data_IF_558366159499
#
_entry.id   IF_558366159499
#
_cell.length_a   1.000
_cell.length_b   1.000
_cell.length_c   1.000
_cell.angle_alpha   90.00
_cell.angle_beta   90.00
_cell.angle_gamma   90.00
#
_symmetry.space_group_name_H-M   'P 1'
#
loop_
_entity.id
_entity.type
_entity.pdbx_description
1 polymer ?
#
# COMPACT_ATOMS: atom_id res chain seq x y z
N UNK A 1 5.33 6.88 -0.19
CA UNK A 1 5.85 6.85 -2.08
C UNK A 1 7.11 7.47 -2.15
N UNK A 2 7.73 6.15 -3.00
CA UNK A 2 8.79 6.95 -3.36
C UNK A 2 8.82 7.51 -4.64
N UNK A 3 7.57 7.72 -5.71
CA UNK A 3 7.31 7.73 -6.67
C UNK A 3 5.89 8.09 -6.89
N UNK A 4 5.37 9.23 -7.48
CA UNK A 4 3.74 9.04 -7.58
C UNK A 4 3.67 8.38 -8.58
N UNK A 5 2.14 7.66 -8.29
CA UNK A 5 1.81 6.54 -9.26
C UNK A 5 0.09 6.53 -9.17
N UNK A 6 -0.22 6.14 -10.66
CA UNK A 6 -1.47 6.07 -10.59
C UNK A 6 -1.86 5.41 -12.14
N UNK A 7 -3.12 4.51 -11.64
CA UNK A 7 -4.07 3.12 -12.40
C UNK A 7 -5.18 3.87 -13.26
N UNK A 8 -5.14 3.24 -13.79
CA UNK A 8 -6.39 2.83 -14.75
C UNK A 8 -7.17 1.42 -15.12
N UNK A 9 -8.31 1.39 -15.25
CA UNK A 9 -9.14 0.58 -15.21
C UNK A 9 -9.26 0.17 -17.26
N UNK A 10 -8.89 -0.92 -17.39
CA UNK A 10 -9.00 -1.05 -18.98
C UNK A 10 -10.23 -2.21 -19.49
N UNK A 11 -10.85 -2.38 -20.23
CA UNK A 11 -11.82 -3.16 -20.96
C UNK A 11 -11.52 -3.57 -22.81
N UNK A 12 -11.91 -4.54 -23.11
CA UNK A 12 -12.01 -5.00 -24.05
C UNK A 12 -13.40 -5.41 -24.56
N UNK A 13 -13.37 -5.33 -25.62
CA UNK A 13 -15.06 -6.17 -26.24
C UNK A 13 -14.46 -6.06 -27.30
N UNK A 14 -15.28 -7.47 -28.32
CA UNK A 14 -14.74 -8.24 -29.39
C UNK A 14 -15.99 -9.13 -29.82
N UNK A 15 -16.08 -8.73 -30.86
CA UNK A 15 -17.31 -9.29 -31.75
C UNK A 15 -17.12 -11.00 -32.84
N UNK A 16 -17.86 -11.51 -32.99
CA UNK A 16 -18.05 -12.60 -33.29
C UNK A 16 -17.04 -12.91 -34.44
N UNK A 17 -16.39 -11.52 -35.66
CA UNK A 17 -15.50 -11.88 -36.13
C UNK A 17 -14.32 -11.24 -36.51
N UNK A 18 -14.08 -11.25 -34.83
CA UNK A 18 -12.54 -10.95 -34.10
C UNK A 18 -12.01 -9.35 -33.85
N UNK A 19 -13.10 -8.40 -34.49
CA UNK A 19 -13.06 -7.24 -34.15
C UNK A 19 -13.18 -6.71 -32.80
N UNK A 20 -12.52 -5.53 -32.28
CA UNK A 20 -12.07 -5.42 -30.93
C UNK A 20 -12.20 -4.19 -30.80
N UNK A 21 -12.41 -3.52 -29.91
CA UNK A 21 -12.11 -2.26 -29.15
C UNK A 21 -11.38 -2.02 -27.80
N UNK A 22 -10.62 -1.63 -27.57
CA UNK A 22 -10.18 -1.46 -26.09
C UNK A 22 -10.88 -0.33 -25.50
N UNK A 23 -11.22 -0.56 -24.27
CA UNK A 23 -11.67 0.92 -23.76
C UNK A 23 -11.00 1.53 -22.55
N UNK A 24 -11.02 2.45 -22.19
CA UNK A 24 -10.64 3.38 -21.48
C UNK A 24 -11.45 3.66 -20.04
N UNK A 25 -10.57 3.56 -18.89
CA UNK A 25 -11.74 4.02 -17.59
C UNK A 25 -12.91 3.44 -17.61
N UNK A 26 -12.91 2.02 -17.40
CA UNK A 26 -14.23 1.23 -17.70
C UNK A 26 -14.71 1.24 -16.11
N UNK A 27 -16.19 1.40 -16.40
CA UNK A 27 -17.40 0.99 -15.44
C UNK A 27 -18.09 -0.16 -14.97
N UNK A 28 -18.81 -0.64 -14.10
CA UNK A 28 -19.29 -1.17 -14.15
C UNK A 28 -20.01 -2.15 -15.15
N UNK A 29 -21.12 -1.28 -16.20
CA UNK A 29 -21.02 -2.24 -16.96
C UNK A 29 -20.40 -2.69 -18.27
N UNK A 30 -19.07 -2.33 -18.40
CA UNK A 30 -18.08 -2.84 -19.32
C UNK A 30 -17.23 -3.80 -18.88
N UNK A 31 -17.04 -3.38 -17.09
CA UNK A 31 -16.84 -4.43 -16.29
C UNK A 31 -17.28 -5.89 -16.42
N UNK A 32 -18.66 -5.91 -16.65
CA UNK A 32 -19.30 -7.20 -16.56
C UNK A 32 -19.73 -7.69 -17.94
N UNK A 33 -19.79 -6.69 -18.74
CA UNK A 33 -20.12 -7.48 -20.35
C UNK A 33 -19.27 -7.58 -20.94
N UNK A 34 -17.53 -6.96 -20.59
CA UNK A 34 -16.19 -6.88 -21.59
C UNK A 34 -16.02 -8.06 -21.17
N UNK A 35 -15.19 -8.62 -22.43
CA UNK A 35 -14.25 -9.69 -22.91
C UNK A 35 -13.19 -9.96 -22.06
N UNK A 36 -12.55 -8.93 -21.29
CA UNK A 36 -11.59 -8.97 -20.95
C UNK A 36 -11.26 -7.27 -20.32
N UNK A 37 -10.80 -7.47 -18.70
CA UNK A 37 -10.36 -6.21 -18.24
C UNK A 37 -9.30 -6.12 -17.33
N UNK A 38 -8.74 -5.31 -16.93
CA UNK A 38 -7.42 -5.26 -16.52
C UNK A 38 -7.05 -3.50 -15.78
N UNK A 39 -6.85 -3.56 -14.75
CA UNK A 39 -6.74 -2.42 -13.86
C UNK A 39 -4.50 -2.81 -13.60
N UNK A 40 -4.27 -1.42 -14.23
CA UNK A 40 -3.03 -1.32 -14.20
C UNK A 40 -2.55 0.24 -13.58
N UNK A 41 -1.53 0.29 -12.95
CA UNK A 41 -0.67 1.16 -12.05
C UNK A 41 0.42 1.14 -12.05
N UNK A 42 1.07 2.64 -12.25
CA UNK A 42 2.63 2.92 -12.58
C UNK A 42 3.07 3.53 -12.06
N UNK A 43 3.91 4.14 -12.30
CA UNK A 43 4.75 5.70 -12.43
C UNK A 43 5.27 5.98 -13.81
N UNK A 44 5.29 7.29 -13.89
CA UNK A 44 6.58 7.55 -15.04
C UNK A 44 6.88 6.91 -16.23
N UNK A 45 8.16 5.63 -15.25
CA UNK A 45 8.95 5.40 -15.69
C UNK A 45 8.43 3.63 -16.03
N UNK A 46 7.49 3.36 -15.37
CA UNK A 46 6.93 1.52 -15.64
C UNK A 46 5.88 1.43 -14.93
N UNK A 47 5.92 0.20 -15.33
CA UNK A 47 4.01 -0.46 -14.86
C UNK A 47 4.83 -0.91 -13.02
N UNK A 48 4.04 -1.10 -11.88
CA UNK A 48 4.03 -1.39 -10.77
C UNK A 48 3.28 -2.18 -10.15
N UNK A 49 2.35 -2.39 -11.12
CA UNK A 49 1.23 -3.31 -10.73
C UNK A 49 0.15 -3.60 -11.72
N UNK A 50 0.19 -5.16 -12.11
CA UNK A 50 -1.39 -5.41 -12.97
C UNK A 50 -2.13 -6.28 -12.18
N UNK A 51 -3.43 -6.02 -12.98
CA UNK A 51 -4.73 -7.35 -12.45
C UNK A 51 -5.60 -7.50 -13.40
N UNK A 52 -5.77 -8.35 -13.95
CA UNK A 52 -6.09 -9.23 -15.10
C UNK A 52 -7.05 -10.11 -15.10
N UNK A 53 -8.24 -10.36 -15.49
CA UNK A 53 -9.46 -11.20 -16.21
C UNK A 53 -9.94 -11.26 -17.47
N UNK A 54 -9.67 -12.27 -17.72
CA UNK A 54 -9.69 -12.80 -19.82
C UNK A 54 -11.43 -13.84 -19.52
N UNK A 55 -12.19 -13.41 -20.13
CA UNK A 55 -13.13 -14.41 -20.73
C UNK A 55 -12.73 -15.26 -21.84
N UNK A 56 -12.40 -14.45 -22.66
CA UNK A 56 -11.76 -15.14 -23.77
C UNK A 56 -10.70 -16.37 -23.55
N UNK A 57 -10.44 -17.37 -25.03
CA UNK A 57 -10.07 -18.21 -24.86
C UNK A 57 -8.42 -18.17 -25.26
N UNK A 58 -7.81 -16.61 -25.07
CA UNK A 58 -6.58 -16.03 -25.60
C UNK A 58 -6.73 -14.56 -25.80
N UNK A 59 -5.64 -14.24 -25.91
CA UNK A 59 -5.14 -12.59 -26.36
C UNK A 59 -4.12 -12.88 -27.12
N UNK A 60 -3.83 -11.89 -28.26
CA UNK A 60 -2.63 -12.12 -28.71
C UNK A 60 -1.68 -10.88 -28.41
N UNK A 61 -0.68 -11.36 -28.22
CA UNK A 61 0.98 -10.46 -27.89
C UNK A 61 0.27 -8.92 -28.09
N UNK A 62 0.02 -8.59 -29.70
CA UNK A 62 -0.37 -7.53 -30.43
C UNK A 62 -1.37 -6.75 -30.11
N UNK A 63 -2.42 -7.14 -29.29
CA UNK A 63 -3.69 -6.62 -28.66
C UNK A 63 -3.33 -6.23 -27.41
N UNK A 64 -2.80 -7.14 -26.35
CA UNK A 64 -1.96 -6.64 -25.19
C UNK A 64 -1.47 -5.73 -25.18
N UNK A 65 -0.56 -5.73 -26.10
CA UNK A 65 0.21 -4.51 -26.10
C UNK A 65 0.06 -2.90 -26.75
N UNK A 66 -1.40 -3.39 -27.59
CA UNK A 66 -1.60 -2.04 -27.74
C UNK A 66 -2.67 -1.49 -26.84
N UNK A 67 -3.40 -2.46 -25.81
CA UNK A 67 -3.61 -2.07 -24.61
C UNK A 67 -3.15 -1.47 -23.43
N UNK A 68 -1.85 -2.10 -23.12
CA UNK A 68 -0.82 -1.84 -22.36
C UNK A 68 -0.60 -0.49 -22.90
N UNK A 69 -0.64 0.61 -24.03
CA UNK A 69 -0.05 1.29 -24.73
C UNK A 69 -0.86 2.40 -24.54
N UNK A 70 -2.46 1.95 -24.56
CA UNK A 70 -3.51 3.13 -24.32
C UNK A 70 -3.55 3.38 -23.28
N UNK A 71 -3.91 2.15 -22.08
CA UNK A 71 -3.43 2.34 -20.83
C UNK A 71 -2.33 3.19 -20.05
N UNK A 72 -1.08 3.55 -21.05
CA UNK A 72 -0.23 4.12 -20.67
C UNK A 72 -0.58 5.79 -20.72
N UNK A 73 -0.97 6.02 -21.92
CA UNK A 73 -1.77 7.53 -22.16
C UNK A 73 -2.43 7.71 -21.02
N UNK A 74 -3.93 6.62 -20.85
CA UNK A 74 -4.82 7.27 -19.96
C UNK A 74 -4.22 7.51 -18.72
N UNK A 75 -3.07 6.33 -17.79
CA UNK A 75 -2.70 6.70 -16.54
C UNK A 75 -1.65 8.05 -16.99
N UNK A 76 -1.10 8.16 -17.72
CA UNK A 76 -0.10 9.69 -17.30
C UNK A 76 -0.70 10.90 -17.79
N UNK A 77 -1.92 10.72 -18.04
CA UNK A 77 -2.90 12.00 -18.26
C UNK A 77 -3.49 12.19 -16.70
N UNK A 78 -3.79 10.92 -16.09
CA UNK A 78 -4.64 11.03 -14.82
C UNK A 78 -3.14 11.12 -13.71
N UNK A 79 -1.93 10.85 -13.78
CA UNK A 79 -1.01 11.64 -12.96
C UNK A 79 -0.56 12.51 -13.04
N UNK A 80 -1.04 13.59 -14.74
CA UNK A 80 -0.59 14.83 -14.38
C UNK A 80 -2.04 15.75 -13.76
N UNK A 81 -3.14 15.61 -13.84
CA UNK A 81 -4.44 15.50 -12.80
C UNK A 81 -3.79 15.95 -11.39
N UNK A 82 -3.35 14.29 -11.17
CA UNK A 82 -2.79 14.43 -9.86
C UNK A 82 -1.55 15.07 -9.35
N UNK A 83 -1.13 15.41 -9.64
CA UNK A 83 0.38 16.58 -9.83
C UNK A 83 -0.35 17.89 -9.67
N UNK A 84 -1.32 18.50 -10.16
CA UNK A 84 -1.65 19.72 -10.05
C UNK A 84 -2.51 20.04 -8.61
N UNK A 85 -2.68 19.07 -7.86
CA UNK A 85 -3.29 19.18 -6.23
C UNK A 85 -2.04 18.62 -5.40
N UNK A 86 -1.21 17.97 -5.94
CA UNK A 86 0.02 17.04 -4.95
C UNK A 86 1.22 16.73 -5.84
N UNK A 87 1.95 17.68 -6.01
CA UNK A 87 3.14 17.83 -6.68
C UNK A 87 3.83 17.33 -6.05
N UNK A 88 4.24 17.16 -4.92
CA UNK A 88 5.28 16.14 -4.00
C UNK A 88 4.45 15.82 -3.21
N UNK A 89 4.87 14.03 -2.39
CA UNK A 89 4.43 13.71 -1.23
C UNK A 89 4.63 15.01 -0.13
N UNK A 90 3.83 15.05 1.32
CA UNK A 90 3.88 15.64 1.95
C UNK A 90 5.31 14.85 3.12
N UNK A 91 5.99 15.74 3.37
CA UNK A 91 7.17 15.59 4.38
C UNK A 91 6.55 15.13 5.69
N UNK A 92 5.65 15.55 6.19
CA UNK A 92 5.33 14.86 7.35
C UNK A 92 3.68 13.87 7.20
N UNK A 93 3.36 12.80 7.92
CA UNK A 93 2.46 12.50 8.27
C UNK A 93 1.17 13.53 8.84
N UNK A 94 -0.46 12.75 8.13
CA UNK A 94 -1.06 13.49 8.75
C UNK A 94 -0.82 13.36 10.14
N UNK A 95 -1.40 14.42 11.38
CA UNK A 95 -1.39 14.03 12.23
C UNK A 95 -2.34 13.14 13.17
N UNK A 96 -3.22 12.84 11.85
CA UNK A 96 -4.43 11.55 12.25
C UNK A 96 -3.70 10.48 11.90
N UNK A 97 -2.96 10.04 11.12
CA UNK A 97 -2.06 9.01 10.34
C UNK A 97 -1.27 8.19 11.50
N UNK A 98 -1.51 6.89 12.32
CA UNK A 98 -0.63 6.11 12.80
C UNK A 98 0.76 6.24 12.60
N UNK A 99 1.74 6.79 13.28
CA UNK A 99 2.80 6.03 13.26
C UNK A 99 3.20 4.89 13.99
N UNK A 100 4.09 4.34 12.97
CA UNK A 100 4.90 2.94 13.46
C UNK A 100 6.37 3.09 13.23
N UNK A 101 6.37 3.08 15.15
CA UNK A 101 8.51 3.12 14.81
C UNK A 101 9.09 1.65 16.00
N UNK A 102 9.79 1.21 15.16
CA UNK A 102 10.70 0.15 15.51
C UNK A 102 11.71 0.41 16.39
N UNK A 103 11.93 0.19 17.82
CA UNK A 103 12.87 -0.58 18.33
C UNK A 103 13.42 -1.25 18.49
N UNK A 104 14.99 -1.70 18.59
CA UNK A 104 15.80 -3.24 18.63
C UNK A 104 15.99 -3.14 20.46
N UNK A 105 15.81 -4.30 21.04
CA UNK A 105 16.30 -4.86 22.43
C UNK A 105 17.15 -5.81 22.14
N UNK A 106 17.80 -6.34 23.40
CA UNK A 106 18.74 -7.53 23.15
C UNK A 106 17.11 -8.53 23.53
N UNK A 107 17.31 -9.73 22.54
CA UNK A 107 16.36 -10.59 22.87
C UNK A 107 16.40 -11.44 24.17
N UNK A 108 17.42 -11.36 24.58
CA UNK A 108 17.19 -11.78 26.14
C UNK A 108 16.87 -11.48 27.46
N UNK A 109 16.11 -9.64 26.70
CA UNK A 109 15.57 -8.95 28.07
C UNK A 109 14.00 -8.91 27.62
N UNK A 110 13.75 -9.64 26.01
CA UNK A 110 11.86 -9.68 25.92
C UNK A 110 11.28 -10.23 26.98
N UNK A 111 12.02 -11.32 28.02
CA UNK A 111 11.08 -11.92 29.13
C UNK A 111 11.14 -10.45 30.69
N UNK A 112 12.30 -9.29 30.25
CA UNK A 112 11.97 -8.60 31.65
C UNK A 112 10.88 -7.26 30.62
N UNK A 113 10.83 -7.23 29.39
CA UNK A 113 10.11 -6.60 29.01
C UNK A 113 8.31 -6.96 28.91
N UNK A 114 8.33 -7.94 29.53
CA UNK A 114 6.67 -8.59 29.05
C UNK A 114 6.45 -8.42 30.54
N UNK A 115 7.62 -9.44 31.22
CA UNK A 115 7.07 -8.97 32.87
C UNK A 115 5.72 -10.43 32.77
N UNK A 116 6.34 -10.95 34.83
CA UNK A 116 5.99 -12.34 34.99
C UNK A 116 4.00 -11.70 34.19
N UNK A 117 3.14 -12.60 33.89
CA UNK A 117 2.46 -13.06 33.54
C UNK A 117 1.81 -11.69 32.52
N UNK A 118 2.79 -11.39 31.94
CA UNK A 118 2.56 -9.89 31.22
C UNK A 118 2.48 -8.81 31.54
N UNK A 119 2.42 -8.21 33.30
CA UNK A 119 2.35 -7.17 33.90
C UNK A 119 3.16 -5.83 33.16
N UNK A 120 4.33 -6.24 32.73
CA UNK A 120 4.75 -5.18 32.33
C UNK A 120 4.57 -4.53 31.12
N UNK A 121 4.44 -5.31 30.14
CA UNK A 121 3.58 -4.89 28.98
C UNK A 121 2.34 -4.02 28.60
N UNK A 122 1.61 -4.85 29.54
CA UNK A 122 -0.24 -4.12 29.96
C UNK A 122 0.07 -2.88 30.56
N UNK A 123 0.35 -2.63 31.64
CA UNK A 123 1.45 -1.27 32.33
C UNK A 123 1.68 -0.47 31.12
N UNK A 124 2.84 -1.12 30.24
CA UNK A 124 3.23 0.05 29.34
C UNK A 124 1.94 0.21 28.79
N UNK A 125 1.59 -0.43 27.84
CA UNK A 125 0.43 -0.14 26.64
C UNK A 125 -0.47 0.66 27.24
N UNK A 126 -1.18 0.42 28.93
CA UNK A 126 -1.58 0.99 29.95
C UNK A 126 -1.61 3.01 29.69
N UNK A 127 -0.45 2.72 30.02
CA UNK A 127 0.40 3.90 30.49
C UNK A 127 0.62 5.00 29.23
N UNK A 128 1.12 4.93 28.03
CA UNK A 128 1.42 4.87 26.97
C UNK A 128 0.14 4.94 25.97
N UNK A 129 -1.15 4.14 26.12
CA UNK A 129 -2.21 4.23 25.24
C UNK A 129 -1.69 3.90 23.96
N UNK A 130 0.06 3.74 23.57
CA UNK A 130 0.55 3.12 22.13
C UNK A 130 -0.07 1.44 21.74
N UNK A 131 0.37 0.86 21.02
CA UNK A 131 0.25 -0.41 20.28
C UNK A 131 1.32 -0.95 20.51
N UNK A 132 1.68 -1.60 21.12
CA UNK A 132 3.47 -2.66 20.96
C UNK A 132 3.12 -3.86 20.86
N UNK A 133 4.10 -4.45 20.38
CA UNK A 133 4.54 -5.62 19.27
C UNK A 133 5.64 -6.12 19.57
N UNK A 134 6.22 -6.87 19.73
CA UNK A 134 7.56 -7.72 20.23
C UNK A 134 7.53 -8.84 19.33
N UNK A 135 8.96 -8.93 18.67
CA UNK A 135 9.25 -10.19 18.07
C UNK A 135 10.02 -10.64 18.93
N UNK A 136 10.50 -12.19 18.31
CA UNK A 136 11.44 -13.07 18.79
C UNK A 136 13.22 -12.70 18.47
N UNK A 137 12.86 -11.60 17.37
CA UNK A 137 14.48 -11.27 17.64
C UNK A 137 15.06 -9.97 18.29
N UNK A 138 13.72 -10.17 18.77
CA UNK A 138 14.21 -8.42 19.61
C UNK A 138 13.53 -7.44 19.38
N UNK A 139 13.30 -7.22 17.69
CA UNK A 139 12.38 -6.18 17.45
C UNK A 139 11.21 -5.62 17.94
N UNK A 140 11.10 -4.39 18.43
CA UNK A 140 9.65 -3.91 19.30
C UNK A 140 9.42 -2.71 17.96
N UNK A 141 7.82 -3.09 18.10
CA UNK A 141 7.33 -2.32 17.12
C UNK A 141 6.20 -1.39 17.85
N UNK A 142 6.25 -0.17 18.15
CA UNK A 142 5.21 0.91 18.41
C UNK A 142 4.31 1.44 17.58
N UNK A 143 2.99 1.58 17.80
CA UNK A 143 2.49 2.52 16.78
C UNK A 143 1.19 3.07 17.38
N UNK A 144 1.05 4.69 17.62
CA UNK A 144 0.43 5.51 18.11
C UNK A 144 0.30 6.31 17.12
N UNK A 145 -0.96 7.35 16.97
CA UNK A 145 -1.14 8.46 16.22
C UNK A 145 -0.45 10.15 16.93
N UNK A 146 0.07 9.41 18.16
CA UNK A 146 0.42 10.48 18.82
C UNK A 146 1.83 10.28 19.32
N UNK A 147 2.85 11.35 18.72
CA UNK A 147 4.25 11.17 18.61
C UNK A 147 4.71 11.32 20.64
N UNK A 148 4.04 11.76 20.91
CA UNK A 148 4.74 12.02 22.61
C UNK A 148 4.75 10.46 23.04
N UNK A 149 3.53 9.85 23.21
CA UNK A 149 2.87 8.43 23.82
C UNK A 149 4.03 7.57 23.24
N UNK A 150 4.88 7.51 21.59
CA UNK A 150 5.43 7.11 21.26
C UNK A 150 6.81 7.06 21.66
N UNK A 151 7.42 8.48 21.96
CA UNK A 151 8.93 8.65 22.66
C UNK A 151 8.40 8.38 24.68
N UNK A 152 7.65 8.08 24.80
CA UNK A 152 7.21 7.76 26.00
C UNK A 152 7.19 6.34 25.89
N UNK A 153 6.79 5.48 25.54
CA UNK A 153 6.95 4.11 25.26
C UNK A 153 8.05 3.85 24.72
N UNK A 154 9.26 4.37 24.25
CA UNK A 154 10.76 4.03 24.01
C UNK A 154 11.50 4.17 24.76
N UNK A 155 11.17 5.39 25.86
CA UNK A 155 12.22 5.85 27.40
C UNK A 155 11.55 4.50 28.12
N UNK A 156 10.47 3.99 28.07
CA UNK A 156 10.03 2.89 29.28
C UNK A 156 10.51 1.73 28.65
N UNK A 157 10.67 1.43 27.60
CA UNK A 157 11.50 0.03 27.25
C UNK A 157 12.95 0.17 27.05
N UNK A 158 13.68 1.05 26.94
CA UNK A 158 14.92 1.63 27.33
C UNK A 158 15.33 0.85 28.41
N UNK A 159 14.19 1.71 29.75
CA UNK A 159 14.63 1.55 31.42
C UNK A 159 14.21 0.02 32.02
N UNK A 160 13.06 -0.29 30.64
CA UNK A 160 13.08 -1.91 31.36
C UNK A 160 14.26 -2.95 30.91
N UNK A 161 14.91 -2.46 29.82
CA UNK A 161 15.70 -3.65 28.61
C UNK A 161 17.06 -3.39 29.15
N UNK A 162 17.88 -1.84 29.98
CA UNK A 162 19.04 -1.98 30.49
C UNK A 162 19.78 -2.80 31.28
#
# INVERSE_FOLDING_TARGET
SKAPVSGIAMGLMMDQDGKYVILSDIMGPEYFSGDMDFKVAGTPKGITALQMDIKLSGLTTELLKEALNQAKIGRLHILQEMLKTIEKPNTELSPYAPRVVSVHINPEKIGALIGKGRENIQALTKETEAEIDIADDGTVTISSPDQEKIELAKKRIAQLTE
#
